data_IF_008095248593
#
_entry.id   IF_008095248593
#
_cell.length_a   1.000
_cell.length_b   1.000
_cell.length_c   1.000
_cell.angle_alpha   90.00
_cell.angle_beta   90.00
_cell.angle_gamma   90.00
#
_symmetry.space_group_name_H-M   'P 1'
#
loop_
_entity.id
_entity.type
_entity.pdbx_description
1 polymer ?
#
# COMPACT_ATOMS: atom_id res chain seq x y z
N UNK A 1 21.59 0.32 -5.59
CA UNK A 1 21.40 0.92 -7.02
C UNK A 1 22.64 1.09 -7.05
N UNK A 2 23.31 0.87 -8.50
CA UNK A 2 25.02 1.60 -8.53
C UNK A 2 25.03 2.56 -9.29
N UNK A 3 26.28 3.64 -9.19
CA UNK A 3 26.63 5.09 -9.81
C UNK A 3 27.91 4.83 -10.08
N UNK A 4 28.22 5.42 -11.25
CA UNK A 4 29.43 5.74 -11.67
C UNK A 4 30.43 7.18 -11.23
N UNK A 5 31.41 6.56 -10.76
CA UNK A 5 32.13 7.57 -10.00
C UNK A 5 32.54 9.12 -9.97
N UNK A 6 32.12 8.97 -11.44
CA UNK A 6 32.37 10.37 -12.28
C UNK A 6 31.11 11.40 -11.50
N UNK A 7 29.66 10.90 -11.45
CA UNK A 7 28.46 11.34 -11.34
C UNK A 7 28.82 11.54 -10.02
N UNK A 8 29.16 10.82 -8.40
CA UNK A 8 29.50 11.33 -7.20
C UNK A 8 30.56 12.26 -7.14
N UNK A 9 31.56 11.96 -7.66
CA UNK A 9 32.30 13.84 -7.98
C UNK A 9 32.13 14.36 -7.87
N UNK A 10 31.50 14.47 -8.95
CA UNK A 10 30.63 15.84 -9.47
C UNK A 10 29.46 16.44 -8.88
N UNK A 11 29.15 16.03 -8.19
CA UNK A 11 27.77 15.98 -7.13
C UNK A 11 28.74 16.75 -5.89
N UNK A 12 29.35 15.73 -5.11
CA UNK A 12 30.45 16.40 -4.30
C UNK A 12 30.92 17.71 -4.28
N UNK A 13 31.74 18.32 -5.77
CA UNK A 13 32.35 19.12 -6.19
C UNK A 13 30.81 20.25 -6.40
N UNK A 14 29.66 19.87 -6.44
CA UNK A 14 28.32 20.96 -6.55
C UNK A 14 28.22 21.33 -5.28
N UNK A 15 28.22 20.35 -4.23
CA UNK A 15 27.57 19.98 -2.80
C UNK A 15 28.57 20.72 -2.14
N UNK A 16 29.63 20.98 -1.87
CA UNK A 16 30.63 21.33 -1.22
C UNK A 16 31.28 22.38 -1.68
N UNK A 17 30.52 23.42 -2.86
CA UNK A 17 31.33 24.40 -3.65
C UNK A 17 33.37 24.62 -3.50
N UNK A 18 33.74 23.55 -3.52
CA UNK A 18 35.12 22.89 -3.62
C UNK A 18 35.12 22.83 -4.94
N UNK A 19 36.68 23.75 -5.76
CA UNK A 19 37.00 24.54 -6.85
C UNK A 19 37.93 22.86 -7.48
N UNK A 20 38.16 23.20 -8.69
CA UNK A 20 39.40 22.38 -9.61
C UNK A 20 40.63 22.20 -8.84
N UNK A 21 40.78 23.26 -7.86
CA UNK A 21 42.03 23.08 -7.37
C UNK A 21 42.19 22.75 -5.91
N UNK A 22 41.20 21.85 -5.32
CA UNK A 22 41.09 21.40 -3.91
C UNK A 22 41.28 19.41 -4.26
N UNK A 23 42.97 19.87 -3.44
CA UNK A 23 43.45 18.40 -3.23
C UNK A 23 42.75 17.16 -2.33
N UNK A 24 41.92 17.99 -1.87
CA UNK A 24 41.41 16.84 -0.84
C UNK A 24 40.20 15.69 -1.90
N UNK A 25 39.75 16.69 -2.37
CA UNK A 25 38.66 16.11 -3.48
C UNK A 25 39.16 14.97 -4.37
N UNK A 26 40.41 15.65 -5.13
CA UNK A 26 41.03 15.03 -6.21
C UNK A 26 41.79 13.57 -5.51
N UNK A 27 42.30 13.93 -4.30
CA UNK A 27 42.47 12.44 -3.50
C UNK A 27 41.74 11.58 -3.22
N UNK A 28 40.53 12.24 -3.15
CA UNK A 28 38.98 11.27 -2.20
C UNK A 28 38.32 10.59 -4.10
N UNK A 29 38.78 11.36 -5.16
CA UNK A 29 38.69 10.96 -6.51
C UNK A 29 39.47 9.10 -6.81
N UNK A 30 40.68 9.76 -6.73
CA UNK A 30 41.88 8.60 -6.76
C UNK A 30 41.65 7.17 -5.58
N UNK A 31 41.11 7.46 -4.85
CA UNK A 31 40.63 6.69 -3.96
C UNK A 31 39.29 5.61 -4.06
N UNK A 32 38.20 6.23 -4.79
CA UNK A 32 36.91 6.08 -5.31
C UNK A 32 37.68 5.27 -6.59
N UNK A 33 38.14 5.39 -7.23
CA UNK A 33 38.60 5.13 -9.00
C UNK A 33 40.48 5.00 -9.10
N UNK A 34 40.74 4.27 -8.73
CA UNK A 34 42.23 3.82 -9.16
C UNK A 34 42.87 3.71 -10.25
N UNK A 35 42.05 3.80 -11.37
CA UNK A 35 42.07 2.89 -12.43
C UNK A 35 41.55 4.00 -13.21
N UNK A 36 41.09 4.99 -12.76
CA UNK A 36 40.32 6.03 -13.75
C UNK A 36 39.54 5.21 -14.78
N UNK A 37 38.44 4.02 -14.83
CA UNK A 37 38.12 3.35 -15.93
C UNK A 37 36.07 4.05 -15.20
N UNK A 38 35.84 4.83 -14.51
CA UNK A 38 34.78 4.98 -14.13
C UNK A 38 34.14 3.78 -13.98
N UNK A 39 34.30 2.95 -12.30
CA UNK A 39 34.14 2.07 -12.19
C UNK A 39 31.98 2.53 -11.66
N UNK A 40 31.29 1.48 -11.94
CA UNK A 40 29.92 1.80 -11.04
C UNK A 40 29.92 0.99 -9.97
N UNK A 41 29.51 2.15 -8.63
CA UNK A 41 30.23 1.77 -7.14
C UNK A 41 28.79 1.51 -6.62
N UNK A 42 28.72 0.65 -5.64
CA UNK A 42 26.92 0.46 -4.74
C UNK A 42 27.51 1.46 -3.70
N UNK A 43 26.08 1.43 -2.54
CA UNK A 43 26.60 2.22 -1.68
C UNK A 43 27.39 1.81 -0.62
N UNK A 44 27.25 0.35 -0.57
CA UNK A 44 28.13 0.05 0.43
C UNK A 44 29.58 0.73 0.32
N UNK A 45 30.26 0.16 -1.04
CA UNK A 45 31.45 0.13 -1.27
C UNK A 45 31.70 1.80 -0.97
N UNK A 46 30.84 2.55 -1.59
CA UNK A 46 30.97 4.24 -1.09
C UNK A 46 31.54 4.78 0.06
N UNK A 47 30.27 4.12 0.91
CA UNK A 47 30.31 4.48 2.62
C UNK A 47 31.46 3.85 3.47
N UNK A 48 32.44 2.50 2.65
CA UNK A 48 33.38 2.05 2.96
C UNK A 48 34.42 2.42 2.82
N UNK A 49 34.69 3.38 1.57
CA UNK A 49 35.61 4.32 0.81
C UNK A 49 35.46 5.97 1.79
N UNK A 50 34.91 6.10 1.72
CA UNK A 50 34.57 7.32 2.73
C UNK A 50 35.04 7.58 3.92
N UNK A 51 34.70 6.39 5.04
CA UNK A 51 34.62 5.92 6.29
C UNK A 51 36.33 5.87 6.29
N UNK A 52 36.88 5.66 5.22
CA UNK A 52 38.52 5.16 5.02
C UNK A 52 39.29 6.96 5.16
N UNK A 53 38.47 7.22 4.06
CA UNK A 53 39.03 8.72 3.42
C UNK A 53 38.80 9.98 5.05
N UNK A 54 37.71 9.91 5.90
CA UNK A 54 36.96 10.99 6.68
C UNK A 54 38.48 10.16 7.50
N UNK A 55 38.73 9.04 7.95
CA UNK A 55 39.93 8.52 8.66
C UNK A 55 41.32 8.81 8.55
N UNK A 56 41.89 9.03 7.35
CA UNK A 56 42.50 9.59 6.93
C UNK A 56 43.15 10.83 7.40
N UNK A 57 42.19 11.43 6.67
CA UNK A 57 41.79 12.96 7.22
C UNK A 57 42.14 13.81 8.39
N UNK A 58 41.45 12.96 9.52
CA UNK A 58 41.55 12.85 10.67
C UNK A 58 43.29 12.54 11.13
N UNK A 59 44.02 11.91 10.66
CA UNK A 59 44.62 11.31 11.03
C UNK A 59 45.97 12.45 10.33
N UNK A 60 45.76 13.12 9.25
CA UNK A 60 46.38 14.11 8.61
C UNK A 60 46.49 15.44 9.52
N UNK A 61 44.76 15.40 9.87
CA UNK A 61 45.37 16.64 11.11
C UNK A 61 45.61 16.12 12.55
N UNK A 62 45.86 15.06 13.09
CA UNK A 62 46.45 15.26 14.45
C UNK A 62 48.36 14.80 14.31
N UNK A 63 48.48 14.41 13.07
CA UNK A 63 49.85 14.76 12.60
C UNK A 63 50.67 15.73 11.80
N UNK A 64 49.53 16.70 11.91
CA UNK A 64 49.83 17.76 11.39
C UNK A 64 50.11 18.86 12.83
N UNK A 65 49.73 18.59 13.78
CA UNK A 65 49.61 19.06 15.03
C UNK A 65 50.67 19.46 15.92
N UNK A 66 52.03 18.42 15.79
CA UNK A 66 53.46 18.98 16.24
C UNK A 66 54.46 19.81 15.45
N UNK A 67 53.74 20.33 14.73
CA UNK A 67 54.27 21.75 14.89
C UNK A 67 53.66 22.89 15.23
N UNK A 68 53.83 23.56 16.27
CA UNK A 68 53.17 24.44 17.03
C UNK A 68 53.90 25.49 15.72
N UNK A 69 52.78 26.58 15.82
CA UNK A 69 53.17 28.10 15.51
C UNK A 69 52.45 28.70 17.14
N UNK A 70 53.66 28.62 17.98
CA UNK A 70 52.96 29.46 19.39
C UNK A 70 53.33 30.91 19.60
N UNK A 71 52.72 31.81 18.55
CA UNK A 71 52.36 33.01 18.99
C UNK A 71 51.86 32.73 20.21
N UNK A 72 52.61 32.93 21.02
CA UNK A 72 52.11 33.31 22.92
C UNK A 72 52.10 34.45 22.95
N UNK A 73 51.26 35.07 23.30
CA UNK A 73 50.86 35.99 23.79
C UNK A 73 51.37 36.70 25.20
N UNK A 74 52.34 35.99 26.04
CA UNK A 74 52.87 35.90 27.19
C UNK A 74 54.10 36.27 26.95
N UNK A 75 55.02 36.91 26.34
CA UNK A 75 56.21 37.72 26.05
C UNK A 75 56.09 38.81 26.09
N UNK A 76 54.37 39.86 26.10
CA UNK A 76 54.72 41.17 26.01
C UNK A 76 54.55 41.59 27.91
N UNK A 77 54.31 41.18 28.54
CA UNK A 77 54.09 41.53 29.91
C UNK A 77 55.45 41.41 30.89
N UNK A 78 56.02 40.47 30.57
CA UNK A 78 57.58 40.47 31.24
C UNK A 78 58.10 41.04 30.72
N UNK A 79 58.44 41.68 29.62
CA UNK A 79 59.18 42.99 29.14
C UNK A 79 58.87 44.46 29.57
N UNK A 80 57.47 44.56 29.97
CA UNK A 80 57.35 45.59 30.59
C UNK A 80 57.52 45.59 32.38
N UNK A 81 57.51 44.69 33.10
CA UNK A 81 57.78 44.92 34.22
C UNK A 81 59.47 44.67 34.65
N UNK A 82 59.97 44.45 33.90
CA UNK A 82 61.87 44.71 33.83
C UNK A 82 62.13 46.03 33.38
N UNK A 83 61.58 46.27 32.57
CA UNK A 83 61.95 47.90 32.72
C UNK A 83 61.81 49.18 33.44
N UNK A 84 60.76 48.90 34.34
CA UNK A 84 60.08 49.67 35.47
C UNK A 84 60.72 49.50 36.73
N UNK A 85 61.43 48.02 37.20
CA UNK A 85 62.81 47.88 38.22
C UNK A 85 63.99 48.58 37.10
N UNK A 86 64.64 48.68 36.62
CA UNK A 86 65.67 48.81 36.41
C UNK A 86 65.69 50.45 36.03
N UNK A 87 65.00 51.06 36.32
CA UNK A 87 64.42 52.23 36.39
C UNK A 87 64.29 53.11 37.71
N UNK A 88 63.18 52.19 38.71
CA UNK A 88 63.59 52.22 40.16
C UNK A 88 64.74 52.81 40.38
N UNK A 89 65.59 51.46 40.52
CA UNK A 89 67.17 50.98 40.30
C UNK A 89 68.29 51.86 40.15
N UNK A 90 68.11 52.41 39.22
CA UNK A 90 68.67 53.88 38.27
C UNK A 90 68.43 55.51 39.01
N UNK A 91 67.18 55.28 39.54
CA UNK A 91 66.24 56.54 40.61
C UNK A 91 67.63 56.31 42.03
N UNK A 92 68.00 55.23 41.89
CA UNK A 92 68.44 55.00 43.41
C UNK A 92 69.93 55.11 43.08
N UNK A 93 70.42 55.01 42.41
CA UNK A 93 71.54 54.92 41.63
C UNK A 93 72.72 56.59 41.30
N UNK A 94 71.91 57.38 41.48
CA UNK A 94 72.64 58.56 41.00
C UNK A 94 73.55 59.78 42.40
N UNK A 95 74.63 59.70 41.74
CA UNK A 95 75.47 60.59 42.19
C UNK A 95 75.39 61.46 43.24
N UNK A 96 76.03 61.29 44.09
CA UNK A 96 76.78 62.31 45.36
C UNK A 96 77.54 63.40 44.70
N UNK A 97 77.14 64.31 43.68
CA UNK A 97 77.97 65.46 42.89
C UNK A 97 78.30 66.26 44.26
N UNK A 98 79.01 66.07 45.00
CA UNK A 98 79.87 66.70 45.77
C UNK A 98 80.82 67.59 45.23
N UNK A 99 79.58 68.50 44.63
CA UNK A 99 80.46 69.95 43.80
C UNK A 99 80.42 71.51 44.11
N UNK A 100 81.76 71.84 44.24
CA UNK A 100 82.42 72.90 44.46
C UNK A 100 81.73 74.13 45.89
N UNK A 101 81.85 73.72 47.09
CA UNK A 101 82.62 75.03 48.07
C UNK A 101 83.14 75.58 47.33
N UNK A 102 82.74 76.88 46.68
CA UNK A 102 83.91 77.62 46.52
C UNK A 102 84.03 78.64 48.02
N UNK A 103 85.43 78.75 48.25
CA UNK A 103 85.66 80.33 49.20
C UNK A 103 85.01 80.80 48.76
N UNK A 104 84.38 81.55 49.41
CA UNK A 104 84.23 83.10 50.03
C UNK A 104 85.20 83.67 51.32
N UNK A 105 86.56 83.61 51.17
CA UNK A 105 87.68 84.12 51.56
C UNK A 105 88.17 85.23 51.06
N UNK A 106 87.79 86.29 51.86
CA UNK A 106 88.20 88.03 51.83
C UNK A 106 86.36 88.89 52.36
N UNK A 107 86.37 89.65 53.41
CA UNK A 107 87.53 90.22 53.75
C UNK A 107 86.89 90.43 55.76
N UNK A 108 88.39 90.42 55.89
CA UNK A 108 88.58 91.01 57.64
C UNK A 108 87.78 92.61 57.78
N UNK A 109 86.70 92.74 58.02
CA UNK A 109 86.28 93.87 58.44
C UNK A 109 86.80 94.25 59.93
N UNK A 110 87.90 94.94 60.02
CA UNK A 110 88.87 95.22 61.33
C UNK A 110 88.03 96.84 61.96
N UNK A 111 86.65 96.28 61.69
CA UNK A 111 85.78 97.42 62.78
C UNK A 111 85.53 96.47 63.77
N UNK A 112 85.80 96.92 65.20
CA UNK A 112 85.26 96.36 65.88
C UNK A 112 83.82 95.92 66.44
N UNK A 113 83.37 94.95 66.24
CA UNK A 113 82.01 93.66 66.69
C UNK A 113 82.39 93.96 68.32
N UNK A 114 81.50 94.64 68.55
CA UNK A 114 81.11 94.86 70.01
C UNK A 114 80.25 93.63 70.93
N UNK A 115 80.72 92.77 72.01
CA UNK A 115 80.41 91.24 71.70
C UNK A 115 79.28 91.58 72.22
N UNK A 116 78.47 92.74 72.26
CA UNK A 116 77.05 92.27 71.79
C UNK A 116 76.31 92.26 70.31
N UNK A 117 76.79 92.31 69.58
CA UNK A 117 76.63 92.10 67.83
C UNK A 117 77.15 90.90 67.54
N UNK A 118 78.00 90.27 68.80
CA UNK A 118 78.54 88.72 68.60
C UNK A 118 77.53 87.81 68.87
N UNK A 119 77.02 88.10 70.34
CA UNK A 119 75.40 87.75 70.88
C UNK A 119 74.22 87.91 70.49
N UNK A 120 74.15 88.72 69.43
CA UNK A 120 72.71 89.23 68.96
C UNK A 120 72.68 88.04 67.28
N UNK A 121 73.90 88.13 67.08
CA UNK A 121 74.60 86.91 66.03
C UNK A 121 74.01 85.48 66.66
N UNK A 122 75.08 85.08 67.53
CA UNK A 122 74.31 84.18 68.31
C UNK A 122 72.97 83.39 68.81
N UNK A 123 72.26 84.30 69.32
CA UNK A 123 70.96 84.41 69.31
C UNK A 123 69.99 84.37 68.15
N UNK A 124 70.25 84.76 67.09
CA UNK A 124 70.17 84.67 65.92
C UNK A 124 70.25 83.26 65.29
N UNK A 125 70.94 82.58 65.09
CA UNK A 125 71.71 81.69 64.96
C UNK A 125 70.99 80.51 65.86
N UNK A 126 71.13 80.32 67.24
CA UNK A 126 70.32 79.26 68.18
C UNK A 126 68.50 79.50 67.66
N UNK A 127 67.85 80.52 67.40
CA UNK A 127 66.67 80.81 67.35
C UNK A 127 66.46 80.10 66.05
N UNK A 128 67.45 80.50 64.75
CA UNK A 128 67.11 79.86 63.53
C UNK A 128 67.46 78.36 63.71
N UNK A 129 68.35 77.82 64.31
CA UNK A 129 68.15 76.31 64.36
C UNK A 129 67.30 75.45 65.09
N UNK A 130 66.71 76.05 65.84
CA UNK A 130 65.68 75.68 66.59
C UNK A 130 64.28 75.42 66.12
N UNK A 131 64.26 76.67 64.76
CA UNK A 131 63.23 76.74 64.12
C UNK A 131 63.40 75.43 62.89
N UNK A 132 64.63 75.85 62.37
CA UNK A 132 65.02 74.44 61.58
C UNK A 132 64.61 72.82 61.89
N UNK A 133 65.11 73.02 63.38
CA UNK A 133 64.51 71.50 64.14
C UNK A 133 62.84 70.95 64.17
N UNK A 134 62.44 72.26 64.36
CA UNK A 134 60.94 72.23 64.24
C UNK A 134 60.57 72.10 63.14
N UNK A 135 61.10 72.47 62.33
CA UNK A 135 60.22 72.11 60.68
C UNK A 135 60.90 70.67 60.06
N UNK A 136 62.23 70.52 60.64
CA UNK A 136 62.60 69.07 60.26
C UNK A 136 61.70 67.68 60.78
N UNK A 137 61.42 68.26 62.65
CA UNK A 137 60.52 67.38 63.15
C UNK A 137 58.97 67.09 62.55
N UNK A 138 58.26 68.26 62.10
CA UNK A 138 57.39 68.28 61.22
C UNK A 138 57.53 67.47 59.85
N UNK A 139 58.41 67.87 59.08
CA UNK A 139 58.78 66.94 58.08
C UNK A 139 58.85 65.64 58.31
N UNK A 140 59.68 65.09 59.00
CA UNK A 140 59.66 64.06 59.46
C UNK A 140 58.26 63.31 59.64
N UNK A 141 57.50 63.88 60.56
CA UNK A 141 56.09 63.43 60.81
C UNK A 141 54.73 62.98 59.81
N UNK A 142 54.93 64.27 58.48
CA UNK A 142 54.72 64.17 57.10
C UNK A 142 55.30 63.42 55.95
N UNK A 143 56.40 62.51 56.38
CA UNK A 143 57.11 61.74 55.64
C UNK A 143 56.72 60.25 56.27
N UNK A 144 56.54 60.42 57.55
CA UNK A 144 56.17 59.02 58.10
C UNK A 144 54.57 59.28 57.74
N UNK A 145 53.53 59.83 57.84
CA UNK A 145 52.19 59.94 57.34
C UNK A 145 52.29 59.57 55.89
N UNK A 146 53.22 59.79 54.99
CA UNK A 146 53.20 59.71 53.41
C UNK A 146 53.53 58.41 53.42
N UNK A 147 54.38 57.48 53.90
CA UNK A 147 54.92 56.51 53.93
C UNK A 147 53.85 55.22 54.47
N UNK A 148 52.92 55.49 55.57
CA UNK A 148 52.25 54.70 55.96
C UNK A 148 50.89 54.61 54.81
N UNK A 149 50.69 56.12 54.28
CA UNK A 149 49.66 56.43 53.71
C UNK A 149 49.65 55.05 52.08
N UNK A 150 51.33 54.99 51.85
CA UNK A 150 52.12 54.73 50.49
C UNK A 150 51.76 53.28 50.93
N UNK A 151 52.31 52.32 52.30
CA UNK A 151 52.20 51.33 52.22
C UNK A 151 50.44 50.78 52.22
N UNK A 152 49.81 51.42 52.37
CA UNK A 152 48.04 51.15 52.74
C UNK A 152 47.88 51.02 50.96
N UNK A 153 48.38 52.31 49.97
CA UNK A 153 47.95 51.94 48.89
C UNK A 153 48.57 50.94 48.00
N UNK A 154 49.96 50.32 48.75
CA UNK A 154 50.25 49.25 48.09
C UNK A 154 49.46 48.19 48.53
N UNK A 155 49.23 48.05 49.55
CA UNK A 155 47.97 47.03 49.89
C UNK A 155 46.54 47.07 48.72
N UNK A 156 46.35 47.74 48.97
CA UNK A 156 44.93 48.39 48.49
C UNK A 156 45.08 47.67 46.65
N UNK A 157 45.83 48.12 46.60
CA UNK A 157 46.71 47.76 44.86
C UNK A 157 46.75 46.21 44.95
N UNK A 158 47.57 45.70 45.54
CA UNK A 158 47.79 44.12 45.34
C UNK A 158 46.33 43.97 45.69
N UNK A 159 45.23 43.99 46.44
CA UNK A 159 43.97 43.43 46.26
C UNK A 159 43.45 43.94 45.46
N UNK A 160 43.29 44.99 44.64
CA UNK A 160 42.70 44.58 43.29
C UNK A 160 43.25 44.08 42.64
N UNK A 161 44.70 44.10 42.18
CA UNK A 161 45.30 43.29 41.71
C UNK A 161 44.29 41.75 41.14
N UNK A 162 44.56 41.06 42.75
CA UNK A 162 43.60 40.03 43.11
C UNK A 162 42.51 39.81 42.96
N UNK A 163 41.24 40.75 42.89
CA UNK A 163 40.29 41.31 42.51
C UNK A 163 40.06 40.88 40.93
N UNK A 164 41.10 41.39 40.41
CA UNK A 164 40.77 41.52 38.84
C UNK A 164 40.87 40.06 38.33
N UNK A 165 41.74 39.40 39.01
CA UNK A 165 42.34 38.07 38.50
C UNK A 165 41.07 37.18 38.92
N UNK A 166 40.75 37.11 39.91
CA UNK A 166 39.72 36.61 39.81
C UNK A 166 38.21 37.14 38.80
N UNK A 167 37.81 38.06 38.27
CA UNK A 167 36.84 38.63 38.03
C UNK A 167 37.14 38.06 36.19
N UNK A 168 38.65 38.04 36.03
CA UNK A 168 38.90 37.80 34.65
C UNK A 168 38.58 36.02 34.40
N UNK A 169 38.74 35.25 35.41
CA UNK A 169 38.70 33.86 35.89
C UNK A 169 37.38 33.50 35.19
N UNK A 170 36.07 34.17 36.11
CA UNK A 170 34.83 34.25 36.34
C UNK A 170 34.54 34.73 35.04
N UNK A 171 34.82 35.74 34.33
CA UNK A 171 35.19 36.00 32.82
C UNK A 171 34.85 34.68 31.97
N UNK A 172 35.99 34.41 32.10
CA UNK A 172 35.90 32.94 30.92
C UNK A 172 35.21 31.65 31.08
N UNK A 173 35.13 31.62 32.54
CA UNK A 173 33.85 30.37 32.79
C UNK A 173 32.67 30.56 32.33
N UNK A 174 32.40 31.84 32.11
CA UNK A 174 31.10 32.53 31.74
C UNK A 174 30.93 32.41 30.00
N UNK A 175 31.88 32.70 29.85
CA UNK A 175 32.02 32.49 28.18
C UNK A 175 31.73 30.99 28.03
N UNK A 176 32.64 30.06 28.37
CA UNK A 176 32.64 28.41 28.22
C UNK A 176 31.05 28.31 28.70
N UNK A 177 30.38 28.13 29.70
CA UNK A 177 28.75 28.41 29.63
C UNK A 177 28.05 28.63 28.40
N UNK A 178 28.13 29.82 28.21
CA UNK A 178 27.59 30.68 27.01
C UNK A 178 27.80 29.48 25.95
N UNK A 179 28.85 29.31 25.34
CA UNK A 179 29.22 28.35 24.33
C UNK A 179 28.38 27.10 24.20
N UNK A 180 28.44 25.97 25.65
CA UNK A 180 27.77 25.12 25.63
C UNK A 180 26.41 25.56 25.76
N UNK A 181 25.95 26.17 26.24
CA UNK A 181 24.03 26.70 26.29
C UNK A 181 23.92 26.89 24.57
N UNK A 182 24.49 27.95 23.55
CA UNK A 182 24.42 27.83 22.60
C UNK A 182 24.35 26.21 22.12
N UNK A 183 25.17 25.23 22.02
CA UNK A 183 25.34 24.05 21.81
C UNK A 183 24.33 23.26 22.12
N UNK A 184 23.81 23.25 23.00
CA UNK A 184 22.57 22.65 23.65
C UNK A 184 21.21 23.05 22.90
N UNK A 185 21.37 24.78 22.79
CA UNK A 185 20.16 25.25 22.34
C UNK A 185 20.09 24.61 20.48
N UNK A 186 21.22 24.38 19.84
CA UNK A 186 21.34 23.82 19.01
C UNK A 186 20.61 22.29 18.48
N UNK A 187 21.48 21.48 19.69
CA UNK A 187 21.17 20.28 19.85
C UNK A 187 19.88 19.62 19.81
N UNK A 188 19.19 20.95 20.57
CA UNK A 188 17.73 20.68 21.40
C UNK A 188 16.73 20.87 19.80
N UNK A 189 17.01 22.07 19.20
CA UNK A 189 16.09 22.68 17.92
C UNK A 189 16.27 21.06 16.98
N UNK A 190 17.73 20.81 16.77
CA UNK A 190 17.55 19.02 15.96
C UNK A 190 16.80 17.77 16.58
N UNK A 191 17.08 17.96 17.72
CA UNK A 191 16.17 17.06 18.09
C UNK A 191 14.67 17.02 17.81
N UNK A 192 14.44 18.39 18.33
CA UNK A 192 12.76 18.84 18.03
C UNK A 192 12.27 18.97 16.13
N UNK A 193 13.33 18.77 15.11
CA UNK A 193 13.04 18.85 14.08
C UNK A 193 13.13 17.39 13.68
N UNK A 194 13.93 16.30 14.28
CA UNK A 194 14.00 15.04 13.99
C UNK A 194 12.51 14.42 14.55
N UNK A 195 12.01 14.73 15.80
CA UNK A 195 10.77 14.64 16.67
C UNK A 195 9.65 14.62 15.91
N UNK A 196 9.52 15.88 14.81
CA UNK A 196 8.62 16.53 13.86
C UNK A 196 8.13 15.84 12.88
N UNK A 197 9.44 15.97 12.26
CA UNK A 197 9.43 14.79 11.34
C UNK A 197 8.79 13.04 11.63
N UNK A 198 9.62 12.36 12.40
CA UNK A 198 8.92 10.99 12.74
C UNK A 198 7.36 11.27 12.60
N UNK A 199 6.75 12.26 13.56
CA UNK A 199 5.48 12.58 13.53
C UNK A 199 4.75 12.81 13.36
N UNK A 200 5.33 13.23 11.80
CA UNK A 200 4.85 13.09 10.42
C UNK A 200 4.82 11.79 9.12
N UNK A 201 5.82 11.67 9.66
CA UNK A 201 5.95 10.19 8.96
C UNK A 201 4.63 9.01 9.51
N UNK A 202 4.68 8.94 11.32
CA UNK A 202 3.71 8.09 11.67
C UNK A 202 2.01 8.66 11.25
N UNK A 203 2.08 9.57 11.31
CA UNK A 203 0.66 10.38 10.66
C UNK A 203 -0.09 9.61 9.05
N UNK A 204 1.89 9.69 8.22
CA UNK A 204 1.46 8.82 7.34
C UNK A 204 1.24 7.70 6.69
N UNK A 205 1.68 7.17 7.76
CA UNK A 205 1.62 5.73 8.04
C UNK A 205 0.25 4.66 8.30
N UNK A 206 -0.47 6.07 9.05
CA UNK A 206 -1.36 5.60 9.92
C UNK A 206 -2.78 5.33 8.97
N UNK A 207 -2.33 6.28 7.66
CA UNK A 207 -3.82 6.91 6.70
C UNK A 207 -2.86 5.88 5.81
N UNK A 208 -2.17 5.27 5.93
CA UNK A 208 -1.96 4.08 4.70
C UNK A 208 -2.33 2.93 5.43
N UNK A 209 -2.63 2.47 6.56
CA UNK A 209 -3.00 1.46 7.33
C UNK A 209 -4.58 1.76 7.71
N UNK A 210 -5.09 2.89 8.07
CA UNK A 210 -6.77 3.12 7.10
C UNK A 210 -6.99 2.58 6.19
N UNK A 211 -6.47 2.86 4.59
CA UNK A 211 -6.60 2.75 3.86
C UNK A 211 -6.58 1.29 3.33
N UNK A 212 -5.60 0.70 3.46
CA UNK A 212 -5.16 -0.78 3.59
C UNK A 212 -6.77 -1.71 4.40
N UNK A 213 -6.56 -0.96 5.36
CA UNK A 213 -8.09 -1.75 6.47
C UNK A 213 -9.44 -1.61 5.25
N UNK A 214 -9.47 -0.48 4.97
CA UNK A 214 -10.51 -0.10 3.88
C UNK A 214 -10.63 -0.94 2.78
N UNK A 215 -9.43 -1.27 2.38
CA UNK A 215 -9.74 -2.55 1.02
C UNK A 215 -9.78 -3.82 1.50
N UNK A 216 -8.83 -4.20 2.94
CA UNK A 216 -9.22 -5.34 3.15
C UNK A 216 -10.71 -5.89 3.32
N UNK A 217 -11.57 -4.72 4.07
CA UNK A 217 -12.78 -4.68 4.31
C UNK A 217 -13.54 -4.88 2.79
N UNK A 218 -13.78 -4.02 2.17
CA UNK A 218 -13.82 -4.34 0.47
C UNK A 218 -13.54 -5.42 -0.12
N UNK A 219 -12.83 -5.78 0.23
CA UNK A 219 -12.04 -7.69 -0.47
C UNK A 219 -13.14 -8.73 0.66
N UNK A 220 -13.25 -8.31 1.84
CA UNK A 220 -14.11 -9.54 2.39
C UNK A 220 -15.36 -9.47 1.66
N UNK A 221 -15.97 -8.22 2.15
CA UNK A 221 -17.46 -8.27 1.20
C UNK A 221 -17.66 -8.86 0.06
N UNK A 222 -16.41 -8.55 -0.66
CA UNK A 222 -16.80 -9.27 -2.17
C UNK A 222 -16.50 -10.96 -2.12
N UNK A 223 -15.44 -11.27 -1.17
CA UNK A 223 -15.60 -12.38 -1.02
C UNK A 223 -17.39 -13.24 -0.44
N UNK A 224 -17.62 -12.24 1.00
CA UNK A 224 -18.94 -12.65 0.83
C UNK A 224 -19.42 -12.76 0.08
N UNK A 225 -19.79 -11.66 -1.03
CA UNK A 225 -21.22 -11.77 -2.05
C UNK A 225 -21.21 -12.98 -3.23
N UNK A 226 -19.88 -12.99 -3.44
CA UNK A 226 -19.55 -14.29 -4.72
C UNK A 226 -19.70 -15.51 -3.42
N UNK A 227 -19.31 -15.64 -2.87
CA UNK A 227 -19.93 -17.23 -1.69
C UNK A 227 -21.67 -17.10 -1.91
N UNK A 228 -22.04 -16.43 -2.03
CA UNK A 228 -23.48 -16.28 -2.18
C UNK A 228 -24.09 -16.53 -3.33
N UNK A 229 -23.28 -16.12 -4.09
CA UNK A 229 -23.80 -16.17 -5.54
C UNK A 229 -23.46 -17.62 -6.17
N UNK A 230 -22.08 -18.06 -5.83
CA UNK A 230 -21.88 -19.45 -5.68
C UNK A 230 -22.98 -20.53 -5.14
N UNK A 231 -22.92 -20.59 -3.74
CA UNK A 231 -24.29 -21.56 -3.76
C UNK A 231 -25.73 -20.93 -4.27
N UNK A 232 -25.69 -19.92 -4.62
CA UNK A 232 -27.12 -20.29 -5.57
C UNK A 232 -27.11 -20.75 -7.16
N UNK A 233 -25.66 -20.49 -7.52
CA UNK A 233 -25.39 -21.57 -8.71
C UNK A 233 -25.64 -22.74 -8.34
N UNK A 234 -24.69 -23.33 -7.37
CA UNK A 234 -25.15 -24.67 -6.78
C UNK A 234 -26.42 -25.16 -6.61
N UNK A 235 -27.37 -24.42 -5.98
CA UNK A 235 -28.50 -24.86 -5.75
C UNK A 235 -29.22 -24.79 -7.31
N UNK A 236 -29.22 -24.13 -8.17
CA UNK A 236 -29.60 -24.30 -9.32
C UNK A 236 -29.01 -25.42 -10.41
N UNK A 237 -27.90 -25.62 -10.17
CA UNK A 237 -27.41 -26.65 -10.44
C UNK A 237 -27.69 -28.17 -10.21
N UNK A 238 -28.59 -28.21 -8.89
CA UNK A 238 -29.04 -29.25 -8.28
C UNK A 238 -30.32 -29.32 -8.65
N UNK A 239 -31.14 -28.19 -9.05
CA UNK A 239 -32.47 -28.04 -9.09
C UNK A 239 -32.74 -28.73 -10.67
N UNK A 240 -31.75 -28.50 -11.54
CA UNK A 240 -31.45 -28.88 -13.07
C UNK A 240 -31.02 -29.90 -13.48
N UNK A 241 -30.45 -30.55 -12.18
CA UNK A 241 -30.25 -32.20 -12.17
C UNK A 241 -30.86 -33.27 -12.25
N UNK A 242 -31.70 -32.66 -10.97
CA UNK A 242 -33.26 -33.74 -10.94
C UNK A 242 -33.89 -33.80 -11.67
N UNK A 243 -34.39 -32.35 -12.57
CA UNK A 243 -35.00 -32.19 -13.61
C UNK A 243 -34.67 -33.26 -14.95
N UNK A 244 -33.63 -32.96 -14.79
CA UNK A 244 -32.87 -34.02 -16.37
C UNK A 244 -33.26 -35.27 -15.90
N UNK A 245 -33.03 -35.72 -14.53
CA UNK A 245 -33.11 -37.19 -14.21
C UNK A 245 -34.90 -37.70 -14.35
N UNK A 246 -35.99 -36.61 -14.09
CA UNK A 246 -36.83 -36.74 -14.22
C UNK A 246 -37.36 -36.89 -15.81
N UNK A 247 -36.69 -36.00 -16.47
CA UNK A 247 -37.53 -35.67 -17.70
C UNK A 247 -36.50 -37.48 -18.37
N UNK A 248 -35.44 -37.88 -18.43
CA UNK A 248 -34.84 -39.21 -18.47
C UNK A 248 -35.88 -40.00 -18.03
N UNK A 249 -36.42 -40.55 -16.69
CA UNK A 249 -37.20 -41.02 -16.53
C UNK A 249 -38.55 -41.58 -17.89
N UNK A 250 -39.13 -40.19 -17.84
CA UNK A 250 -40.70 -39.95 -18.79
C UNK A 250 -40.18 -40.00 -19.97
N UNK A 251 -39.07 -40.08 -20.29
CA UNK A 251 -38.62 -40.60 -21.75
C UNK A 251 -38.50 -41.70 -21.77
N UNK A 252 -37.53 -42.56 -20.89
CA UNK A 252 -37.85 -44.37 -21.03
C UNK A 252 -39.36 -44.61 -20.72
N UNK A 253 -39.90 -44.69 -19.73
CA UNK A 253 -41.65 -44.77 -20.04
C UNK A 253 -42.22 -44.70 -21.08
N UNK A 254 -42.03 -43.50 -21.87
CA UNK A 254 -42.53 -42.67 -23.33
C UNK A 254 -42.14 -43.99 -24.48
N UNK A 255 -40.68 -44.14 -24.41
CA UNK A 255 -40.15 -45.54 -24.78
C UNK A 255 -41.07 -46.98 -25.13
N UNK A 256 -40.78 -47.16 -23.68
CA UNK A 256 -41.20 -48.55 -23.85
C UNK A 256 -42.73 -48.47 -23.76
N UNK A 257 -43.58 -47.92 -23.81
CA UNK A 257 -44.85 -47.79 -24.27
C UNK A 257 -44.99 -47.74 -25.64
N UNK A 258 -44.18 -46.78 -26.52
CA UNK A 258 -44.13 -47.07 -27.75
C UNK A 258 -43.50 -48.39 -28.49
N UNK A 259 -42.83 -48.93 -27.64
CA UNK A 259 -42.19 -49.85 -27.97
C UNK A 259 -43.44 -51.19 -28.05
N UNK A 260 -44.17 -50.80 -27.00
CA UNK A 260 -45.41 -51.78 -27.16
C UNK A 260 -46.53 -51.62 -28.21
N UNK A 261 -46.71 -50.30 -27.97
CA UNK A 261 -47.48 -50.20 -29.25
C UNK A 261 -47.49 -50.29 -30.30
N UNK A 262 -45.50 -50.70 -30.49
CA UNK A 262 -45.53 -50.98 -31.58
C UNK A 262 -45.55 -52.72 -32.52
N UNK A 263 -45.36 -53.11 -31.44
CA UNK A 263 -45.57 -54.88 -31.15
C UNK A 263 -46.97 -54.88 -31.77
N UNK A 264 -47.84 -54.32 -31.03
CA UNK A 264 -48.98 -54.53 -31.34
C UNK A 264 -49.84 -54.06 -32.82
N UNK A 265 -49.44 -53.19 -33.06
CA UNK A 265 -49.13 -52.29 -34.09
C UNK A 265 -48.76 -53.23 -35.36
N UNK A 266 -47.52 -54.17 -34.93
CA UNK A 266 -47.46 -55.13 -36.35
C UNK A 266 -48.15 -56.37 -35.92
N UNK A 267 -48.04 -56.69 -35.08
CA UNK A 267 -49.32 -57.97 -35.25
C UNK A 267 -50.45 -57.97 -35.49
N UNK A 268 -51.45 -56.73 -35.98
CA UNK A 268 -52.35 -56.11 -36.24
C UNK A 268 -51.85 -56.50 -37.74
N UNK A 269 -50.90 -55.85 -38.32
CA UNK A 269 -50.44 -55.87 -39.77
C UNK A 269 -50.30 -57.58 -40.07
N UNK A 270 -49.63 -58.29 -39.33
CA UNK A 270 -49.91 -59.81 -39.82
C UNK A 270 -51.06 -60.01 -39.64
N UNK A 271 -52.38 -60.06 -39.12
CA UNK A 271 -53.64 -60.33 -38.99
C UNK A 271 -53.85 -60.00 -40.34
N UNK A 272 -53.92 -58.30 -40.55
CA UNK A 272 -54.75 -58.21 -41.63
C UNK A 272 -53.75 -58.56 -42.87
N UNK A 273 -52.66 -59.10 -43.26
CA UNK A 273 -51.82 -59.84 -44.16
C UNK A 273 -52.89 -61.12 -44.57
N UNK A 274 -52.58 -61.89 -43.13
CA UNK A 274 -53.48 -63.31 -43.39
C UNK A 274 -55.17 -63.07 -43.64
N UNK A 275 -55.83 -62.54 -42.94
CA UNK A 275 -56.98 -61.90 -43.76
C UNK A 275 -57.07 -61.61 -44.56
N UNK A 276 -56.31 -60.88 -45.58
CA UNK A 276 -56.19 -60.39 -47.19
C UNK A 276 -55.55 -61.74 -47.82
N UNK A 277 -55.21 -62.63 -47.71
CA UNK A 277 -55.04 -64.30 -47.95
C UNK A 277 -55.75 -64.66 -47.82
N UNK A 278 -56.88 -65.30 -46.52
CA UNK A 278 -57.75 -65.90 -46.59
C UNK A 278 -59.25 -65.75 -47.45
N UNK A 279 -59.19 -64.27 -47.87
CA UNK A 279 -60.22 -63.80 -49.04
C UNK A 279 -59.82 -63.97 -50.19
N UNK A 280 -58.44 -63.83 -50.62
CA UNK A 280 -57.91 -64.44 -51.50
C UNK A 280 -58.27 -65.79 -51.88
N UNK A 281 -58.08 -67.10 -51.21
CA UNK A 281 -58.66 -68.38 -51.06
C UNK A 281 -59.85 -68.45 -51.15
N UNK A 282 -61.03 -67.29 -50.43
CA UNK A 282 -62.28 -67.67 -50.45
C UNK A 282 -63.17 -67.32 -51.84
N UNK A 283 -61.96 -66.42 -52.42
CA UNK A 283 -62.53 -65.39 -53.74
C UNK A 283 -62.23 -66.62 -55.18
N UNK A 284 -61.14 -67.25 -54.38
CA UNK A 284 -60.46 -68.30 -55.60
C UNK A 284 -61.79 -69.66 -55.63
N UNK A 285 -61.92 -70.20 -54.25
CA UNK A 285 -63.13 -71.27 -54.02
C UNK A 285 -64.85 -70.92 -54.79
N UNK A 286 -64.73 -69.54 -54.50
CA UNK A 286 -65.85 -68.59 -55.44
C UNK A 286 -66.04 -68.86 -57.22
N UNK A 287 -64.42 -68.52 -57.45
CA UNK A 287 -64.44 -68.70 -58.86
C UNK A 287 -64.60 -70.22 -59.72
N UNK A 288 -64.01 -70.59 -58.89
CA UNK A 288 -63.79 -72.35 -59.56
C UNK A 288 -65.63 -72.70 -58.93
N UNK A 289 -66.59 -72.22 -58.26
CA UNK A 289 -67.43 -73.32 -58.11
C UNK A 289 -68.25 -72.73 -59.00
N UNK A 290 -68.51 -71.00 -59.28
CA UNK A 290 -68.98 -70.13 -60.56
C UNK A 290 -68.62 -70.93 -61.69
N UNK A 291 -67.24 -71.68 -62.09
CA UNK A 291 -67.03 -72.50 -62.86
C UNK A 291 -67.38 -73.89 -63.38
N UNK A 292 -67.68 -74.97 -61.93
CA UNK A 292 -68.43 -75.46 -62.01
C UNK A 292 -69.79 -75.38 -62.25
N UNK A 293 -70.52 -74.77 -61.76
CA UNK A 293 -71.59 -74.17 -62.31
C UNK A 293 -72.68 -73.79 -63.37
N UNK A 294 -71.49 -73.33 -64.62
CA UNK A 294 -71.48 -72.75 -65.46
C UNK A 294 -71.10 -74.04 -66.07
N UNK A 295 -70.34 -74.77 -66.29
CA UNK A 295 -70.34 -76.08 -66.86
C UNK A 295 -71.53 -77.32 -66.88
N UNK A 296 -72.17 -77.25 -65.49
CA UNK A 296 -73.33 -77.93 -65.23
C UNK A 296 -74.30 -77.30 -65.79
N UNK A 297 -74.48 -76.11 -65.73
CA UNK A 297 -75.58 -75.75 -66.56
C UNK A 297 -75.72 -76.03 -67.86
N UNK A 298 -74.54 -75.54 -69.10
CA UNK A 298 -73.95 -75.70 -70.46
C UNK A 298 -74.63 -77.59 -70.29
N UNK A 299 -73.84 -78.48 -69.79
CA UNK A 299 -74.43 -79.58 -69.75
C UNK A 299 -75.53 -79.87 -69.52
N UNK A 300 -76.87 -79.22 -68.74
CA UNK A 300 -77.88 -79.60 -68.47
C UNK A 300 -78.37 -78.99 -69.73
N UNK A 301 -78.33 -77.71 -70.30
CA UNK A 301 -78.91 -77.46 -71.67
C UNK A 301 -78.70 -78.30 -73.12
N UNK A 302 -77.50 -79.23 -73.07
CA UNK A 302 -77.24 -79.61 -73.87
C UNK A 302 -77.54 -80.93 -73.97
N UNK A 303 -77.86 -81.58 -72.66
CA UNK A 303 -79.04 -83.12 -72.59
C UNK A 303 -80.65 -82.28 -72.65
N UNK A 304 -81.01 -81.15 -72.92
CA UNK A 304 -82.50 -80.74 -73.15
C UNK A 304 -82.00 -80.74 -74.63
N UNK A 305 -81.01 -79.63 -74.69
CA UNK A 305 -81.10 -80.58 -77.21
C UNK A 305 -81.28 -81.61 -76.99
N UNK A 306 -80.46 -82.73 -76.33
CA UNK A 306 -80.72 -84.09 -77.04
C UNK A 306 -81.48 -84.52 -77.26
N UNK A 307 -82.54 -84.25 -75.89
CA UNK A 307 -84.20 -84.57 -75.40
C UNK A 307 -84.90 -84.18 -76.57
N UNK A 308 -84.37 -82.85 -77.30
CA UNK A 308 -85.67 -82.22 -77.97
C UNK A 308 -85.64 -83.06 -79.75
N UNK A 309 -84.32 -83.07 -79.77
CA UNK A 309 -83.86 -83.55 -80.76
C UNK A 309 -84.23 -85.35 -81.36
N UNK A 310 -84.18 -86.03 -80.50
CA UNK A 310 -84.40 -86.90 -79.79
C UNK A 310 -86.20 -87.63 -80.33
N UNK A 311 -86.99 -86.56 -80.22
CA UNK A 311 -88.17 -86.41 -80.58
C UNK A 311 -89.08 -86.21 -79.21
N UNK A 312 -88.67 -85.87 -78.44
CA UNK A 312 -89.86 -86.06 -77.00
C UNK A 312 -89.75 -84.64 -76.74
N UNK A 313 -90.56 -83.97 -77.30
CA UNK A 313 -90.90 -82.53 -76.64
C UNK A 313 -92.13 -82.89 -75.37
N UNK A 314 -91.54 -82.21 -74.46
CA UNK A 314 -92.26 -81.74 -73.43
C UNK A 314 -92.08 -80.32 -73.41
N UNK A 315 -93.84 -79.72 -72.98
CA UNK A 315 -93.75 -78.33 -72.84
C UNK A 315 -93.10 -78.08 -71.56
N UNK A 316 -92.03 -76.55 -71.40
CA UNK A 316 -92.12 -76.12 -70.40
C UNK A 316 -92.86 -75.75 -69.27
N UNK A 317 -93.14 -76.81 -68.42
CA UNK A 317 -93.74 -76.35 -67.10
C UNK A 317 -92.98 -77.17 -66.01
N UNK A 318 -92.37 -76.24 -65.58
CA UNK A 318 -92.59 -76.21 -63.76
C UNK A 318 -91.75 -75.14 -63.14
N UNK A 319 -92.08 -73.91 -63.23
CA UNK A 319 -91.53 -73.15 -61.76
C UNK A 319 -91.56 -74.15 -60.50
N UNK A 320 -90.40 -74.28 -59.97
CA UNK A 320 -89.67 -73.83 -58.79
C UNK A 320 -89.96 -73.16 -58.17
N UNK A 321 -90.99 -73.07 -57.39
CA UNK A 321 -91.10 -71.94 -56.16
C UNK A 321 -91.72 -73.01 -54.82
N UNK A 322 -90.87 -72.60 -53.82
CA UNK A 322 -90.95 -72.76 -52.14
C UNK A 322 -90.05 -73.79 -51.72
N UNK A 323 -89.04 -72.95 -50.65
CA UNK A 323 -89.54 -72.36 -49.35
C UNK A 323 -88.51 -74.16 -48.39
N UNK A 324 -87.72 -73.43 -47.43
CA UNK A 324 -87.96 -72.24 -46.22
C UNK A 324 -86.83 -71.52 -45.79
N UNK A 325 -87.49 -69.94 -45.57
CA UNK A 325 -86.34 -69.74 -44.09
C UNK A 325 -85.63 -69.97 -43.97
N UNK A 326 -84.04 -69.00 -44.31
CA UNK A 326 -82.84 -68.72 -44.13
C UNK A 326 -81.93 -67.59 -44.06
N UNK A 327 -82.51 -66.95 -43.36
CA UNK A 327 -81.20 -65.51 -43.61
C UNK A 327 -80.91 -64.59 -44.74
N UNK A 328 -81.81 -64.09 -45.23
CA UNK A 328 -81.65 -63.22 -46.41
C UNK A 328 -80.21 -62.51 -46.43
N UNK A 329 -79.78 -62.53 -47.10
CA UNK A 329 -78.37 -61.49 -47.43
C UNK A 329 -78.64 -60.32 -46.96
N UNK A 330 -80.00 -59.42 -46.78
CA UNK A 330 -80.20 -58.38 -46.64
C UNK A 330 -80.13 -58.07 -44.79
N UNK A 331 -80.73 -59.33 -44.23
CA UNK A 331 -80.50 -58.83 -42.38
C UNK A 331 -79.64 -59.28 -42.35
N UNK A 332 -78.38 -59.69 -42.74
CA UNK A 332 -77.05 -60.31 -42.34
C UNK A 332 -76.34 -58.59 -42.69
N UNK A 333 -76.56 -57.77 -43.89
CA UNK A 333 -75.79 -56.96 -44.12
C UNK A 333 -76.47 -55.58 -43.36
N UNK A 334 -77.21 -55.62 -43.14
CA UNK A 334 -78.28 -55.03 -42.34
C UNK A 334 -77.48 -55.12 -40.61
N UNK A 335 -77.55 -56.59 -40.36
CA UNK A 335 -76.84 -56.76 -39.07
C UNK A 335 -74.89 -56.19 -39.12
N UNK A 336 -74.65 -56.53 -40.03
CA UNK A 336 -72.75 -56.13 -40.36
C UNK A 336 -73.33 -54.17 -40.11
N UNK A 337 -74.24 -53.29 -40.76
CA UNK A 337 -74.18 -52.45 -40.43
C UNK A 337 -74.88 -51.73 -39.38
N UNK A 338 -75.44 -52.64 -38.30
CA UNK A 338 -75.80 -51.98 -37.35
C UNK A 338 -75.35 -52.73 -35.84
N UNK A 339 -73.49 -53.64 -36.75
CA UNK A 339 -72.56 -53.92 -35.17
C UNK A 339 -72.06 -51.87 -35.55
N UNK A 340 -72.10 -51.82 -34.39
CA UNK A 340 -71.85 -50.34 -33.96
C UNK A 340 -70.30 -51.26 -33.54
N UNK A 341 -69.51 -50.84 -35.11
CA UNK A 341 -67.89 -50.59 -34.77
C UNK A 341 -67.92 -49.36 -34.14
N UNK A 342 -68.40 -49.49 -32.83
CA UNK A 342 -67.68 -48.77 -31.97
C UNK A 342 -67.03 -46.88 -32.50
N UNK A 343 -68.08 -46.29 -33.10
CA UNK A 343 -68.00 -45.23 -33.58
C UNK A 343 -67.57 -43.78 -31.98
N UNK A 344 -68.18 -44.37 -31.04
CA UNK A 344 -68.33 -43.98 -30.07
C UNK A 344 -66.26 -44.13 -29.54
N UNK A 345 -66.01 -45.05 -30.23
CA UNK A 345 -63.89 -45.49 -29.50
C UNK A 345 -63.41 -44.38 -30.34
N UNK A 346 -63.56 -44.41 -31.74
CA UNK A 346 -63.03 -43.59 -32.41
C UNK A 346 -62.97 -41.79 -32.26
N UNK A 347 -64.18 -41.50 -31.71
CA UNK A 347 -64.76 -39.97 -31.46
C UNK A 347 -63.76 -40.11 -30.13
N UNK A 348 -63.99 -40.58 -29.13
CA UNK A 348 -63.31 -40.64 -27.60
C UNK A 348 -61.69 -40.70 -28.02
N UNK A 349 -61.31 -41.43 -28.79
CA UNK A 349 -60.09 -41.53 -29.17
C UNK A 349 -59.49 -40.02 -29.70
N UNK A 350 -60.03 -39.41 -30.81
CA UNK A 350 -60.12 -38.17 -31.26
C UNK A 350 -59.77 -37.20 -30.14
N UNK A 351 -61.05 -37.19 -29.23
CA UNK A 351 -61.58 -35.72 -28.26
C UNK A 351 -60.58 -36.05 -27.26
N UNK A 352 -60.20 -36.99 -26.96
CA UNK A 352 -58.63 -37.30 -25.62
C UNK A 352 -57.62 -36.83 -26.05
N UNK A 353 -57.05 -36.89 -28.01
CA UNK A 353 -56.47 -36.60 -28.51
C UNK A 353 -55.81 -35.13 -28.88
N UNK A 354 -57.04 -34.90 -28.70
CA UNK A 354 -57.48 -33.05 -28.95
C UNK A 354 -57.01 -32.15 -27.44
N UNK A 355 -57.55 -32.87 -26.45
CA UNK A 355 -57.50 -32.28 -25.14
C UNK A 355 -56.03 -32.90 -24.77
N UNK A 356 -55.10 -34.02 -25.29
CA UNK A 356 -53.69 -33.71 -24.49
C UNK A 356 -53.36 -32.79 -25.62
N UNK A 357 -53.18 -32.56 -26.42
CA UNK A 357 -52.53 -31.84 -27.58
C UNK A 357 -52.36 -30.64 -27.20
N UNK A 358 -53.95 -29.86 -26.80
CA UNK A 358 -54.02 -28.78 -26.17
C UNK A 358 -54.12 -28.55 -24.88
N UNK A 359 -53.44 -29.72 -23.84
CA UNK A 359 -52.31 -29.54 -22.68
C UNK A 359 -50.86 -29.01 -22.69
N UNK A 360 -50.45 -30.39 -24.38
CA UNK A 360 -49.21 -29.75 -24.78
C UNK A 360 -48.75 -28.47 -25.03
N UNK A 361 -50.03 -27.99 -25.82
CA UNK A 361 -49.47 -26.58 -26.76
C UNK A 361 -49.96 -25.93 -25.49
N UNK A 362 -50.09 -25.44 -24.70
CA UNK A 362 -50.41 -24.83 -23.56
C UNK A 362 -49.42 -24.48 -22.55
N UNK A 363 -48.29 -25.07 -22.42
CA UNK A 363 -46.96 -24.59 -22.21
C UNK A 363 -46.89 -24.06 -20.66
N UNK A 364 -45.30 -24.10 -20.08
CA UNK A 364 -45.03 -23.04 -18.92
C UNK A 364 -45.49 -22.17 -18.72
N UNK A 365 -46.00 -21.41 -19.35
CA UNK A 365 -46.16 -20.33 -19.43
C UNK A 365 -47.33 -19.60 -18.52
N UNK A 366 -48.47 -21.05 -19.28
CA UNK A 366 -49.83 -20.43 -18.31
C UNK A 366 -49.55 -20.49 -16.76
N UNK A 367 -49.05 -21.57 -15.93
CA UNK A 367 -48.37 -21.91 -14.90
C UNK A 367 -47.40 -20.31 -14.21
N UNK A 368 -46.95 -19.74 -15.63
CA UNK A 368 -45.90 -18.44 -15.31
C UNK A 368 -46.78 -17.46 -14.71
N UNK A 369 -47.95 -17.23 -15.32
CA UNK A 369 -49.07 -16.38 -15.29
C UNK A 369 -49.50 -16.57 -14.13
N UNK A 370 -50.04 -17.83 -13.60
CA UNK A 370 -50.47 -17.93 -12.17
C UNK A 370 -49.85 -17.39 -10.85
N UNK A 371 -48.57 -18.01 -11.22
CA UNK A 371 -47.38 -17.42 -10.25
C UNK A 371 -47.42 -16.83 -9.93
N UNK A 372 -46.91 -15.15 -11.50
CA UNK A 372 -47.00 -14.02 -11.43
C UNK A 372 -47.88 -13.44 -10.94
N UNK A 373 -49.32 -13.71 -11.19
CA UNK A 373 -50.48 -13.36 -10.65
C UNK A 373 -50.16 -13.25 -9.01
N UNK A 374 -49.98 -14.55 -8.43
CA UNK A 374 -50.00 -14.80 -7.08
C UNK A 374 -48.56 -13.82 -6.68
N UNK A 375 -47.65 -13.92 -7.14
CA UNK A 375 -46.50 -13.26 -6.45
C UNK A 375 -47.02 -11.53 -6.41
N UNK A 376 -47.68 -10.98 -7.79
CA UNK A 376 -48.44 -9.67 -7.66
C UNK A 376 -49.05 -9.09 -6.41
N UNK A 377 -50.07 -10.74 -6.36
CA UNK A 377 -50.83 -10.28 -5.10
C UNK A 377 -50.25 -10.00 -3.72
N UNK A 378 -48.80 -10.95 -3.25
CA UNK A 378 -48.38 -10.63 -2.36
C UNK A 378 -47.49 -9.63 -1.89
N UNK A 379 -46.96 -9.13 -3.37
CA UNK A 379 -46.23 -7.70 -3.10
C UNK A 379 -47.32 -6.47 -2.91
N UNK A 380 -48.67 -6.49 -3.51
CA UNK A 380 -49.62 -5.73 -2.84
C UNK A 380 -50.44 -5.55 -1.49
N UNK A 381 -50.33 -6.94 -1.23
CA UNK A 381 -50.98 -7.32 -0.06
C UNK A 381 -50.17 -6.69 1.01
N UNK A 382 -48.93 -6.39 0.86
CA UNK A 382 -47.53 -6.11 1.99
C UNK A 382 -47.90 -4.24 2.07
N UNK A 383 -48.55 -3.62 0.73
CA UNK A 383 -48.31 -2.14 0.45
C UNK A 383 -49.89 -1.80 1.54
N UNK A 384 -50.43 -2.74 2.25
CA UNK A 384 -51.55 -2.16 2.73
C UNK A 384 -51.21 -2.22 4.24
N UNK A 385 -50.25 -2.26 5.07
CA UNK A 385 -49.50 -2.60 6.40
C UNK A 385 -48.63 -1.55 6.34
N UNK A 386 -48.81 -0.11 6.34
CA UNK A 386 -47.78 0.86 6.53
C UNK A 386 -48.50 1.79 7.46
#
# INVERSE_FOLDING_TARGET
>A
GKVAVSKIVDYLRHTTSRGSGDTGLEELCNLLDPEQEDVSMDLETFHAIMKKWIEDCRRKWEDGATEEPTGSMEDLEFKVHKKTTEEIEAYVHMNVASGSLEAIGGDVSKGGMETSDLVSCVADLQYKNRKLQEENEKLKLTLEAADEANTKLLSDNEDLCHQIKRVKHSVLKAKSLEEELEEAKTNLNMSEEKRQQILCQNKQLEKENQSLISQITSLQEEIIRNTLDISGFQKKILELSENAAELQIQTHICEKTMVSKEARLTQKEQTIKELKLTIAECSSVIETLRAEKTQLLENMQHMQQELILNGLSFPSLCTFSCIPEGNSLHHELELAQSSEITKTDWTSLDETLDREVLVLLQGPEYAGDKFKTIVQNLVSGRASVN
#
